data_IF_727267688950
#
_entry.id   IF_727267688950
#
_cell.length_a   1.000
_cell.length_b   1.000
_cell.length_c   1.000
_cell.angle_alpha   90.00
_cell.angle_beta   90.00
_cell.angle_gamma   90.00
#
_symmetry.space_group_name_H-M   'P 1'
#
loop_
_entity.id
_entity.type
_entity.pdbx_description
1 polymer ?
#
# COMPACT_ATOMS: atom_id res chain seq x y z
N UNK A 1 3.30 18.76 7.27
CA UNK A 1 3.36 17.32 8.16
C UNK A 1 3.17 16.94 7.00
N UNK A 2 4.23 15.94 6.26
CA UNK A 2 4.05 15.27 4.87
C UNK A 2 3.77 14.13 5.01
N UNK A 3 3.04 12.91 4.63
CA UNK A 3 2.92 11.79 4.68
C UNK A 3 4.02 10.98 4.20
N UNK A 4 4.12 9.90 4.77
CA UNK A 4 6.08 9.29 4.76
C UNK A 4 4.98 8.30 4.00
N UNK A 5 4.34 7.49 3.85
CA UNK A 5 3.66 6.42 3.43
C UNK A 5 2.04 6.47 3.48
N UNK A 6 1.06 5.41 3.10
CA UNK A 6 -0.03 5.60 2.31
C UNK A 6 -0.69 3.81 2.85
N UNK A 7 -1.41 3.46 3.27
CA UNK A 7 -2.03 2.07 2.95
C UNK A 7 -2.81 1.97 2.15
N UNK A 8 -3.37 0.89 0.87
CA UNK A 8 -3.95 0.52 0.39
C UNK A 8 -3.96 -0.45 -0.33
N UNK A 9 -5.34 -1.14 -0.14
CA UNK A 9 -5.73 -2.60 -0.34
C UNK A 9 -6.18 -2.66 -2.02
N UNK A 10 -4.70 -3.51 -2.10
CA UNK A 10 -4.16 -4.41 -3.38
C UNK A 10 -4.83 -5.77 -3.30
N UNK A 11 -4.64 -6.60 -4.57
CA UNK A 11 -4.92 -7.45 -4.65
C UNK A 11 -3.58 -8.45 -3.28
N UNK A 12 -4.57 -9.63 -2.55
CA UNK A 12 -3.84 -9.75 -1.69
C UNK A 12 -3.46 -8.98 -0.17
N UNK A 13 -4.53 -8.06 -0.12
CA UNK A 13 -4.37 -7.54 1.39
C UNK A 13 -4.56 -5.78 1.19
N UNK A 14 -4.24 -5.22 2.47
CA UNK A 14 -4.37 -3.71 2.53
C UNK A 14 -2.60 -3.84 3.17
N UNK A 15 -1.89 -3.22 2.01
CA UNK A 15 -0.43 -2.87 2.56
C UNK A 15 -0.42 -1.45 2.42
N UNK A 16 1.01 -0.94 3.18
CA UNK A 16 1.51 0.15 2.89
C UNK A 16 3.37 0.38 2.06
N UNK A 17 2.81 1.36 1.38
CA UNK A 17 3.44 1.80 0.45
C UNK A 17 4.30 3.08 0.71
N UNK A 18 5.64 3.62 0.31
CA UNK A 18 5.87 4.91 0.14
C UNK A 18 4.81 5.86 -0.39
N UNK A 19 4.76 6.99 -0.04
CA UNK A 19 4.13 8.13 -0.31
C UNK A 19 4.34 8.53 -2.03
N UNK A 20 5.25 8.57 -2.04
CA UNK A 20 5.71 8.49 -3.93
C UNK A 20 5.13 7.58 -4.70
N UNK A 21 4.69 6.34 -3.86
CA UNK A 21 4.49 5.20 -5.21
C UNK A 21 3.31 5.73 -5.44
N UNK A 22 2.66 6.55 -5.35
CA UNK A 22 0.67 7.11 -5.58
C UNK A 22 1.41 8.18 -7.37
N UNK A 23 2.71 8.39 -7.36
CA UNK A 23 3.17 9.08 -8.96
C UNK A 23 3.92 7.74 -9.74
N UNK A 24 3.75 7.10 -9.62
CA UNK A 24 4.92 5.83 -10.55
C UNK A 24 2.92 5.93 -11.30
N UNK A 25 3.45 6.00 -12.82
CA UNK A 25 2.67 5.40 -13.78
C UNK A 25 1.96 4.01 -13.52
N UNK A 26 0.50 3.91 -13.99
CA UNK A 26 0.14 2.68 -14.15
C UNK A 26 1.07 1.77 -15.10
N UNK A 27 0.85 0.48 -14.76
CA UNK A 27 2.07 -0.61 -15.87
C UNK A 27 3.25 -0.55 -15.44
N UNK A 28 3.59 0.33 -14.07
CA UNK A 28 4.99 -0.28 -13.86
C UNK A 28 4.76 -0.39 -12.03
N UNK A 29 5.38 -1.27 -11.82
CA UNK A 29 5.68 -2.17 -10.42
C UNK A 29 6.14 -1.26 -9.27
N UNK A 30 5.07 -0.94 -7.86
CA UNK A 30 5.39 -0.43 -7.20
C UNK A 30 6.16 -1.56 -5.67
N UNK A 31 6.50 -1.59 -4.81
CA UNK A 31 6.92 -2.53 -3.48
C UNK A 31 6.15 -2.01 -2.75
N UNK A 32 5.75 -2.17 -1.60
CA UNK A 32 5.34 -2.41 -0.66
C UNK A 32 6.25 -2.58 0.66
N UNK A 33 5.82 -2.21 1.84
CA UNK A 33 7.15 -2.27 3.09
C UNK A 33 7.24 -3.66 3.10
N UNK A 34 6.24 -4.50 2.98
CA UNK A 34 6.57 -6.09 3.17
C UNK A 34 7.46 -7.14 2.09
N UNK A 35 7.78 -5.98 0.63
CA UNK A 35 8.37 -6.65 -0.01
C UNK A 35 7.52 -6.73 -1.42
N UNK A 36 5.97 -7.13 -1.02
CA UNK A 36 4.78 -7.00 -2.36
C UNK A 36 4.94 -6.34 -2.89
N UNK A 37 4.72 -6.84 -4.49
CA UNK A 37 4.92 -5.75 -5.82
C UNK A 37 3.55 -6.10 -5.95
N UNK A 38 3.05 -4.58 -6.46
CA UNK A 38 1.48 -5.12 -7.17
C UNK A 38 2.25 -3.80 -8.45
N UNK A 39 0.70 -3.48 -9.33
CA UNK A 39 0.72 -2.43 -10.33
C UNK A 39 0.50 -1.57 -9.79
N UNK A 40 0.92 -0.09 -10.02
CA UNK A 40 0.62 1.08 -9.59
C UNK A 40 -0.69 1.41 -10.03
N UNK A 41 -1.78 0.61 -10.38
CA UNK A 41 -2.58 1.12 -10.65
C UNK A 41 -3.64 0.66 -9.65
N UNK A 42 -3.07 -0.32 -8.92
CA UNK A 42 -3.97 -1.03 -7.43
C UNK A 42 -3.79 -0.12 -6.74
N UNK A 43 -2.93 0.94 -6.46
CA UNK A 43 -2.75 1.97 -5.49
C UNK A 43 -3.80 3.37 -5.55
N UNK A 44 -4.75 3.15 -6.79
CA UNK A 44 -6.35 4.20 -7.01
C UNK A 44 -7.33 3.35 -7.59
N UNK A 45 -8.58 4.06 -7.29
CA UNK A 45 -9.77 3.88 -7.82
C UNK A 45 -10.41 2.84 -7.01
N UNK A 46 -9.40 2.16 -5.31
CA UNK A 46 -10.37 1.23 -4.59
C UNK A 46 -11.70 2.03 -3.92
N UNK A 47 -12.70 0.83 -3.97
CA UNK A 47 -13.75 1.14 -3.34
C UNK A 47 -13.72 1.46 -1.82
N UNK A 48 -14.78 1.80 -0.82
CA UNK A 48 -14.62 1.52 0.53
C UNK A 48 -14.86 0.22 0.91
N UNK A 49 -15.72 -0.81 0.11
CA UNK A 49 -15.58 -2.06 0.32
C UNK A 49 -14.68 -2.91 0.13
N UNK A 50 -13.44 -2.35 -0.74
CA UNK A 50 -12.51 -2.74 -0.66
C UNK A 50 -11.41 -2.70 1.01
N UNK A 51 -11.67 -1.29 1.23
CA UNK A 51 -11.24 -1.71 2.62
C UNK A 51 -11.35 -1.91 3.46
N UNK A 52 -12.68 -1.96 3.64
CA UNK A 52 -13.61 -3.09 4.56
C UNK A 52 -12.89 -4.19 4.59
N UNK A 53 -13.00 -4.85 3.52
CA UNK A 53 -12.65 -6.42 3.19
C UNK A 53 -11.09 -7.05 3.35
N UNK A 54 -10.39 -6.20 2.59
CA UNK A 54 -9.10 -6.69 2.43
C UNK A 54 -7.97 -6.47 4.13
N UNK A 55 -7.33 -7.71 4.61
CA UNK A 55 -7.25 -7.66 5.51
C UNK A 55 -5.68 -6.96 5.56
N UNK A 56 -5.32 -6.45 6.85
CA UNK A 56 -3.85 -5.68 6.90
C UNK A 56 -2.73 -6.53 6.95
N UNK A 57 -1.60 -6.12 6.33
CA UNK A 57 -0.62 -7.07 6.16
C UNK A 57 0.02 -6.50 7.58
N UNK A 58 -0.14 -7.73 8.47
CA UNK A 58 0.93 -7.16 9.52
C UNK A 58 2.36 -7.24 9.71
N UNK A 59 2.75 -7.80 8.70
CA UNK A 59 4.22 -7.23 8.01
C UNK A 59 4.68 -5.63 8.32
N UNK A 60 3.65 -4.96 7.19
CA UNK A 60 3.78 -4.03 7.03
C UNK A 60 3.66 -2.89 8.31
N UNK A 61 2.48 -3.43 9.05
CA UNK A 61 1.94 -2.77 10.31
C UNK A 61 3.90 -3.02 11.04
N UNK A 62 4.50 -4.19 11.44
CA UNK A 62 5.28 -3.71 12.18
C UNK A 62 6.86 -3.28 11.75
N UNK A 63 6.73 -3.56 10.56
CA UNK A 63 8.19 -2.40 10.12
C UNK A 63 7.58 -1.16 10.26
N UNK A 64 6.61 -0.41 9.73
CA UNK A 64 6.17 0.82 10.53
C UNK A 64 5.66 1.15 11.80
N UNK A 65 5.48 0.35 12.92
CA UNK A 65 5.55 1.04 14.00
C UNK A 65 7.03 0.75 14.96
N UNK A 66 7.68 -0.40 14.07
CA UNK A 66 9.23 -0.13 14.52
C UNK A 66 10.24 0.99 13.87
N UNK A 67 9.78 2.39 12.85
CA UNK A 67 9.80 2.92 12.65
C UNK A 67 9.78 4.32 13.31
N UNK A 68 8.64 4.49 14.08
CA UNK A 68 8.36 5.76 14.74
C UNK A 68 8.62 5.67 16.21
#
# INVERSE_FOLDING_TARGET
MYLTYIWRPVTGGRHAFPVRAREVPAGEQVAAYCGAEVDAAELHGRSEVDWVREKSCMRCWRILADRD
#
